data_IF_191039561912
#
_entry.id   IF_191039561912
#
_cell.length_a   1.000
_cell.length_b   1.000
_cell.length_c   1.000
_cell.angle_alpha   90.00
_cell.angle_beta   90.00
_cell.angle_gamma   90.00
#
_symmetry.space_group_name_H-M   'P 1'
#
loop_
_entity.id
_entity.type
_entity.pdbx_description
1 polymer ?
#
# COMPACT_ATOMS: atom_id res chain seq x y z
N UNK A 1 10.80 -5.71 -27.69
CA UNK A 1 10.80 -6.24 -26.08
C UNK A 1 12.00 -5.88 -25.42
N UNK A 2 11.77 -4.46 -24.87
CA UNK A 2 13.13 -4.06 -24.21
C UNK A 2 13.32 -4.59 -22.93
N UNK A 3 14.40 -5.12 -22.73
CA UNK A 3 14.97 -6.21 -21.74
C UNK A 3 15.85 -4.32 -21.38
N UNK A 4 15.82 -3.78 -20.13
CA UNK A 4 16.20 -2.48 -19.28
C UNK A 4 17.16 -3.56 -18.48
N UNK A 5 18.02 -4.28 -18.37
CA UNK A 5 19.01 -4.63 -17.68
C UNK A 5 19.52 -3.55 -17.09
N UNK A 6 19.50 -3.30 -15.91
CA UNK A 6 20.47 -2.34 -15.10
C UNK A 6 21.33 -2.66 -14.13
N UNK A 7 22.79 -3.20 -14.62
CA UNK A 7 24.01 -2.88 -13.90
C UNK A 7 24.45 -2.26 -13.41
N UNK A 8 24.84 -2.50 -11.89
CA UNK A 8 25.68 -1.59 -11.27
C UNK A 8 26.72 -1.94 -10.88
N UNK A 9 28.50 -1.23 -11.22
CA UNK A 9 28.91 -1.52 -11.29
C UNK A 9 29.70 -0.32 -10.44
N UNK A 10 30.48 -0.72 -9.45
CA UNK A 10 31.23 0.24 -8.70
C UNK A 10 32.22 1.03 -9.28
N UNK A 11 32.57 2.09 -9.35
CA UNK A 11 32.66 3.20 -10.42
C UNK A 11 33.89 4.05 -9.58
N UNK A 12 33.50 4.62 -8.32
CA UNK A 12 34.42 5.19 -7.35
C UNK A 12 33.64 5.79 -6.24
N UNK A 13 34.40 5.63 -4.98
CA UNK A 13 34.17 6.99 -3.98
C UNK A 13 33.89 7.92 -4.05
N UNK A 14 32.74 8.84 -3.77
CA UNK A 14 32.73 9.97 -3.64
C UNK A 14 32.72 10.97 -2.23
N UNK A 15 32.69 12.01 -2.29
CA UNK A 15 31.59 12.94 -0.91
C UNK A 15 29.99 12.06 -1.08
N UNK A 16 29.84 12.08 0.22
CA UNK A 16 28.31 11.83 0.38
C UNK A 16 27.54 12.99 0.27
N UNK A 17 26.77 13.00 -0.64
CA UNK A 17 25.93 13.80 -1.32
C UNK A 17 24.13 13.86 -0.40
N UNK A 18 23.98 13.11 0.69
CA UNK A 18 23.15 13.25 1.16
C UNK A 18 22.17 11.98 0.80
N UNK A 19 21.23 11.63 1.51
CA UNK A 19 19.88 10.56 1.50
C UNK A 19 19.53 10.52 0.05
N UNK A 20 19.12 9.85 -0.36
CA UNK A 20 17.97 9.57 -1.63
C UNK A 20 16.81 10.18 -0.98
N UNK A 21 16.30 10.85 -1.26
CA UNK A 21 14.59 10.99 -1.27
C UNK A 21 13.79 9.73 -1.79
N UNK A 22 13.11 9.39 -0.64
CA UNK A 22 12.62 8.57 -0.43
C UNK A 22 11.11 8.59 -1.49
N UNK A 23 10.14 7.55 -1.36
CA UNK A 23 8.93 7.62 -1.93
C UNK A 23 8.24 9.23 -0.93
N UNK A 24 7.79 10.18 -0.98
CA UNK A 24 7.06 11.46 -0.71
C UNK A 24 5.54 10.91 -0.58
N UNK A 25 4.88 9.84 -1.33
CA UNK A 25 3.26 9.53 -1.33
C UNK A 25 3.26 8.54 0.26
N UNK A 26 2.23 8.97 0.87
CA UNK A 26 2.06 8.28 1.70
C UNK A 26 1.27 6.64 1.60
N UNK A 27 1.53 5.98 2.25
CA UNK A 27 1.10 4.12 2.44
C UNK A 27 -0.56 4.20 3.12
N UNK A 28 -1.43 3.93 2.13
CA UNK A 28 -2.67 3.14 2.20
C UNK A 28 -2.64 1.64 3.03
N UNK A 29 -2.46 1.59 4.32
CA UNK A 29 -2.43 0.21 5.14
C UNK A 29 -3.46 -0.12 5.76
N UNK A 30 -3.76 -1.61 5.40
CA UNK A 30 -5.10 -2.22 5.95
C UNK A 30 -4.98 -2.12 7.70
N UNK A 31 -6.21 -2.06 7.82
CA UNK A 31 -6.55 -2.10 9.20
C UNK A 31 -6.78 -3.11 9.82
N UNK A 32 -7.20 -4.27 9.21
CA UNK A 32 -7.48 -5.86 9.77
C UNK A 32 -7.42 -6.43 8.49
N UNK A 33 -7.86 -8.17 9.16
CA UNK A 33 -7.57 -8.57 8.39
C UNK A 33 -8.58 -9.52 7.89
N UNK A 34 -8.29 -9.96 6.84
CA UNK A 34 -9.82 -11.32 6.02
C UNK A 34 -9.56 -10.67 4.14
N UNK A 35 -10.43 -10.54 3.73
CA UNK A 35 -10.46 -10.29 2.49
C UNK A 35 -10.90 -9.13 1.50
N UNK A 36 -10.11 -8.63 1.15
CA UNK A 36 -11.19 -7.32 0.00
C UNK A 36 -12.13 -7.22 -0.36
N UNK A 37 -13.19 -6.24 -0.31
CA UNK A 37 -14.45 -6.64 -1.00
C UNK A 37 -14.14 -5.27 -1.87
N UNK A 38 -14.94 -5.61 -3.06
CA UNK A 38 -14.92 -4.97 -4.14
C UNK A 38 -15.89 -3.63 -3.97
N UNK A 39 -16.55 -3.51 -3.40
CA UNK A 39 -17.07 -1.68 -2.94
C UNK A 39 -16.32 -1.53 -1.93
N UNK A 40 -15.54 -1.49 -1.22
CA UNK A 40 -14.62 -0.90 -0.46
C UNK A 40 -13.49 -0.77 -1.47
N UNK A 41 -12.92 -1.17 -2.25
CA UNK A 41 -11.72 -0.55 -3.25
C UNK A 41 -12.04 0.34 -3.99
N UNK A 42 -13.39 0.20 -4.41
CA UNK A 42 -13.91 1.41 -5.46
C UNK A 42 -14.18 2.62 -4.66
N UNK A 43 -14.70 2.10 -3.57
CA UNK A 43 -14.47 3.93 -2.73
C UNK A 43 -13.36 4.19 -2.60
N UNK A 44 -12.48 3.38 -2.28
CA UNK A 44 -10.76 3.81 -1.68
C UNK A 44 -9.97 3.94 -2.84
N UNK A 45 -10.65 3.98 -4.32
CA UNK A 45 -9.40 4.54 -5.83
C UNK A 45 -9.74 5.68 -5.99
N UNK A 46 -10.59 6.12 -4.83
CA UNK A 46 -11.02 7.88 -5.23
C UNK A 46 -10.16 8.31 -4.41
N UNK A 47 -9.31 7.58 -3.45
CA UNK A 47 -8.04 7.97 -2.15
C UNK A 47 -6.84 8.17 -3.06
N UNK A 48 -6.68 6.87 -3.92
CA UNK A 48 -5.25 6.90 -4.07
C UNK A 48 -5.40 5.27 -4.87
N UNK A 49 -3.95 4.94 -5.59
CA UNK A 49 -3.66 3.84 -6.54
C UNK A 49 -3.77 2.56 -5.41
N UNK A 50 -4.32 1.77 -6.34
CA UNK A 50 -4.43 0.52 -5.50
C UNK A 50 -3.47 -0.66 -5.83
N UNK A 51 -3.17 -1.67 -4.65
CA UNK A 51 -2.61 -2.91 -4.89
C UNK A 51 -2.61 -3.99 -5.05
N UNK A 52 -4.56 -4.34 -4.82
CA UNK A 52 -5.18 -5.35 -3.94
C UNK A 52 -5.93 -5.33 -5.14
N UNK A 53 -6.03 -6.44 -5.30
CA UNK A 53 -8.06 -7.06 -6.12
C UNK A 53 -8.89 -7.42 -5.18
N UNK A 54 -10.27 -7.84 -5.83
CA UNK A 54 -11.40 -8.30 -5.14
C UNK A 54 -10.59 -9.44 -4.47
N UNK A 55 -11.05 -10.10 -3.22
CA UNK A 55 -10.61 -11.32 -2.50
C UNK A 55 -9.56 -11.34 -2.36
N UNK A 56 -8.62 -10.81 -2.87
CA UNK A 56 -7.20 -11.43 -2.22
C UNK A 56 -7.33 -10.90 -0.42
N UNK A 57 -6.23 -11.74 0.14
CA UNK A 57 -6.25 -11.78 1.16
C UNK A 57 -5.07 -10.68 1.87
N UNK A 58 -5.89 -9.66 3.14
CA UNK A 58 -5.15 -8.80 3.68
C UNK A 58 -4.83 -8.66 4.62
N UNK A 59 -3.95 -8.08 5.60
CA UNK A 59 -3.89 -8.22 6.94
C UNK A 59 -3.39 -6.86 7.36
N UNK A 60 -3.69 -6.82 9.27
CA UNK A 60 -3.31 -5.48 9.46
C UNK A 60 -1.47 -4.93 9.50
N UNK A 61 -1.72 -3.85 9.05
CA UNK A 61 0.23 -3.48 8.81
C UNK A 61 -0.01 -3.46 6.98
N UNK A 62 -0.62 -4.43 6.25
CA UNK A 62 -0.55 -4.45 4.63
C UNK A 62 -0.56 -3.37 4.17
N UNK A 63 0.41 -2.84 3.21
CA UNK A 63 0.28 -1.60 2.25
C UNK A 63 -0.97 -2.13 1.02
N UNK A 64 -1.86 -1.39 1.25
CA UNK A 64 -2.98 -1.57 -0.22
C UNK A 64 -2.61 -0.94 -0.60
N UNK A 65 -1.77 0.16 -1.08
CA UNK A 65 -2.59 1.24 -2.12
C UNK A 65 -1.16 2.23 -1.70
N UNK A 66 -0.95 3.63 -2.43
CA UNK A 66 -0.54 4.83 -2.33
C UNK A 66 -1.54 5.62 -2.20
N UNK A 67 -1.48 6.56 -1.37
CA UNK A 67 -2.23 7.99 -1.38
C UNK A 67 -1.66 9.04 -2.34
N UNK A 68 -2.15 9.98 -2.68
CA UNK A 68 -1.55 11.14 -3.78
C UNK A 68 -1.34 12.31 -2.23
N UNK A 69 -1.24 12.00 -1.12
CA UNK A 69 -1.04 13.17 -0.42
C UNK A 69 0.10 12.17 0.59
N UNK A 70 1.27 13.20 1.25
CA UNK A 70 1.95 12.93 1.98
C UNK A 70 1.41 11.86 3.50
N UNK A 71 2.26 11.52 4.37
CA UNK A 71 1.46 10.82 5.55
C UNK A 71 0.45 9.31 5.24
N UNK A 72 1.22 8.43 6.35
CA UNK A 72 0.08 7.26 5.99
C UNK A 72 -1.13 6.96 6.31
N UNK A 73 -2.19 6.65 5.88
CA UNK A 73 -3.83 6.44 6.14
C UNK A 73 -3.78 5.11 6.56
N UNK A 74 -4.54 5.05 7.87
CA UNK A 74 -4.73 3.44 7.76
C UNK A 74 -6.49 3.45 7.13
N UNK A 75 -6.64 2.37 6.43
CA UNK A 75 -7.87 2.06 5.42
C UNK A 75 -8.45 0.46 5.94
N UNK A 76 -9.79 0.52 5.43
CA UNK A 76 -10.37 -0.91 5.99
C UNK A 76 -10.82 -1.36 4.26
N UNK A 77 -10.44 -2.02 4.21
CA UNK A 77 -10.57 -2.73 2.36
C UNK A 77 -11.75 -3.72 2.76
N UNK A 78 -11.96 -3.96 3.92
CA UNK A 78 -13.34 -5.00 4.21
C UNK A 78 -15.10 -4.64 4.04
N UNK A 79 -14.83 -3.19 4.04
CA UNK A 79 -16.24 -2.52 4.33
C UNK A 79 -17.12 -2.74 3.60
N UNK A 80 -18.11 -3.65 3.42
CA UNK A 80 -18.91 -3.83 2.52
C UNK A 80 -20.06 -2.46 2.50
N UNK A 81 -21.13 -2.71 1.05
CA UNK A 81 -22.44 -1.92 1.75
C UNK A 81 -23.07 -2.26 2.46
N UNK A 82 -23.60 -1.24 3.24
CA UNK A 82 -24.39 -1.26 4.64
C UNK A 82 -25.89 -1.41 3.78
N UNK A 83 -26.44 -2.61 3.88
CA UNK A 83 -27.76 -3.20 3.51
C UNK A 83 -29.01 -1.98 4.20
N UNK A 84 -28.86 -0.83 3.28
CA UNK A 84 -30.44 -0.33 4.37
C UNK A 84 -32.10 -1.07 3.60
N UNK A 85 -32.53 -1.05 4.09
CA UNK A 85 -33.63 -2.16 4.25
C UNK A 85 -34.81 -0.93 3.71
N UNK A 86 -34.30 -0.31 3.05
CA UNK A 86 -35.01 0.97 1.72
C UNK A 86 -35.30 0.37 0.71
N UNK A 87 -37.16 -0.10 0.51
CA UNK A 87 -37.33 -0.53 -0.80
C UNK A 87 -37.01 1.04 -1.95
N UNK A 88 -36.28 0.79 -2.47
CA UNK A 88 -36.02 1.70 -3.53
C UNK A 88 -35.10 0.72 -4.32
N UNK A 89 -35.78 0.15 -5.11
CA UNK A 89 -35.10 -0.63 -6.28
C UNK A 89 -34.26 0.50 -7.32
N UNK A 90 -32.67 0.67 -6.43
CA UNK A 90 -31.81 1.31 -6.76
C UNK A 90 -31.11 0.00 -8.00
N UNK A 91 -31.08 0.23 -8.95
CA UNK A 91 -29.84 -0.18 -9.57
C UNK A 91 -28.57 -0.52 -8.95
N UNK A 92 -28.18 -1.88 -9.06
CA UNK A 92 -27.16 -2.34 -8.54
C UNK A 92 -26.46 -2.12 -9.87
N UNK A 93 -25.83 -0.78 -9.35
CA UNK A 93 -24.59 -0.37 -9.96
C UNK A 93 -23.15 -1.09 -10.44
N UNK A 94 -23.13 -1.42 -11.55
CA UNK A 94 -22.40 -2.67 -11.76
C UNK A 94 -20.97 -1.44 -11.19
N UNK A 95 -20.28 -2.03 -10.22
CA UNK A 95 -18.95 -1.95 -9.22
C UNK A 95 -17.60 -1.78 -10.49
N UNK A 96 -17.25 -1.15 -11.63
CA UNK A 96 -16.21 -0.99 -12.46
C UNK A 96 -14.80 -0.89 -11.05
N UNK A 97 -14.14 -1.18 -11.31
CA UNK A 97 -12.88 -1.45 -10.64
C UNK A 97 -11.92 -1.19 -11.70
N UNK A 98 -10.99 0.19 -11.21
CA UNK A 98 -9.62 0.47 -12.03
C UNK A 98 -8.68 -0.72 -11.59
N UNK A 99 -8.20 -1.15 -13.03
CA UNK A 99 -7.27 -2.50 -12.52
C UNK A 99 -6.11 -1.91 -11.81
N UNK A 100 -5.83 -2.93 -10.84
CA UNK A 100 -4.58 -2.78 -10.10
C UNK A 100 -3.17 -2.97 -10.72
N UNK A 101 -2.35 -2.03 -10.46
CA UNK A 101 -0.54 -2.00 -10.97
C UNK A 101 0.21 -3.31 -10.47
N UNK A 102 0.39 -3.87 -11.35
CA UNK A 102 1.15 -4.83 -10.92
C UNK A 102 2.65 -4.65 -10.73
N UNK A 103 3.31 -4.45 -9.65
CA UNK A 103 4.73 -3.92 -9.63
C UNK A 103 5.62 -5.13 -9.87
N UNK A 104 6.87 -5.16 -10.11
CA UNK A 104 8.15 -5.86 -10.46
C UNK A 104 8.29 -5.69 -9.01
N UNK A 105 9.57 -6.93 -8.25
CA UNK A 105 10.16 -6.67 -6.80
C UNK A 105 10.81 -5.64 -7.05
N UNK A 106 11.75 -4.88 -8.00
CA UNK A 106 12.48 -3.88 -8.50
C UNK A 106 11.75 -2.92 -8.19
N UNK A 107 10.68 -2.63 -8.47
CA UNK A 107 10.11 -1.44 -8.62
C UNK A 107 9.18 -1.15 -7.15
N UNK A 108 8.47 -2.91 -6.22
CA UNK A 108 8.32 -2.51 -5.08
C UNK A 108 9.47 -2.58 -4.04
N UNK A 109 10.97 -2.48 -3.90
CA UNK A 109 11.87 -2.29 -3.91
C UNK A 109 12.08 -0.49 -3.51
N UNK A 110 12.01 -0.48 -4.72
CA UNK A 110 12.16 1.31 -5.08
C UNK A 110 11.31 2.45 -4.31
N UNK A 111 10.47 1.61 -3.96
CA UNK A 111 9.45 2.46 -2.94
C UNK A 111 9.32 2.31 -1.62
N UNK A 112 9.91 1.28 -1.07
CA UNK A 112 10.19 1.34 0.08
C UNK A 112 10.68 2.67 1.18
N UNK A 113 9.83 3.02 2.42
CA UNK A 113 10.53 3.50 2.77
C UNK A 113 11.37 2.82 4.23
N UNK A 114 11.70 3.78 5.22
CA UNK A 114 12.80 3.35 5.78
C UNK A 114 11.67 2.42 7.11
N UNK A 115 10.78 2.36 7.29
CA UNK A 115 9.58 1.87 8.30
C UNK A 115 9.39 1.09 7.58
N UNK A 116 9.30 0.48 6.28
CA UNK A 116 8.40 -0.52 5.40
C UNK A 116 9.45 -1.59 5.27
N UNK A 117 8.60 -2.60 5.00
CA UNK A 117 9.40 -3.58 4.30
C UNK A 117 8.71 -4.74 3.37
N UNK A 118 9.73 -5.21 2.44
CA UNK A 118 8.85 -6.15 1.46
C UNK A 118 8.78 -7.43 1.74
N UNK A 119 7.92 -8.45 2.04
CA UNK A 119 7.87 -10.11 1.90
C UNK A 119 7.21 -10.32 0.68
N UNK A 120 8.43 -11.62 0.90
CA UNK A 120 8.67 -12.14 -0.51
C UNK A 120 8.06 -13.71 -0.05
N UNK A 121 7.20 -14.40 -0.34
CA UNK A 121 6.62 -15.78 -0.76
C UNK A 121 6.61 -16.30 -1.49
N UNK A 122 6.38 -17.66 -1.99
CA UNK A 122 6.31 -18.22 -3.29
C UNK A 122 5.44 -17.72 -4.39
N UNK A 123 4.29 -17.60 -3.79
CA UNK A 123 3.32 -17.21 -4.52
C UNK A 123 2.92 -15.61 -4.90
N UNK A 124 3.56 -14.96 -4.16
CA UNK A 124 3.13 -12.82 -3.96
C UNK A 124 4.25 -12.78 -3.24
N UNK A 125 4.40 -10.86 -3.65
CA UNK A 125 5.66 -10.07 -2.93
C UNK A 125 4.58 -9.03 -2.21
N UNK A 126 4.36 -8.85 -1.63
CA UNK A 126 3.55 -7.71 -0.47
C UNK A 126 4.64 -6.83 0.15
N UNK A 127 3.94 -5.38 0.30
CA UNK A 127 4.52 -4.55 0.28
C UNK A 127 3.74 -4.46 2.22
N UNK A 128 4.47 -4.13 3.36
CA UNK A 128 4.13 -4.06 4.72
C UNK A 128 4.90 -2.84 5.95
N UNK A 129 4.14 -2.50 6.26
CA UNK A 129 5.10 -1.53 7.58
C UNK A 129 5.78 -2.92 8.63
N UNK A 130 6.72 -2.39 8.53
CA UNK A 130 7.76 -3.15 9.99
C UNK A 130 7.72 -3.24 10.79
N UNK A 131 6.73 -2.01 11.58
CA UNK A 131 5.85 -2.93 12.88
C UNK A 131 4.02 -2.84 12.36
N UNK A 132 3.57 -3.98 12.55
CA UNK A 132 1.86 -4.19 12.22
C UNK A 132 1.50 -3.49 13.13
N UNK A 133 1.28 -3.51 14.58
CA UNK A 133 0.23 -3.16 15.35
C UNK A 133 0.23 -1.54 15.12
N UNK A 134 -1.28 -0.89 14.99
CA UNK A 134 -0.80 0.35 14.90
C UNK A 134 -0.79 1.14 16.05
N UNK A 135 -0.84 0.71 17.31
CA UNK A 135 -0.78 1.78 18.35
C UNK A 135 0.98 1.35 18.67
N UNK A 136 1.65 0.54 18.40
CA UNK A 136 3.63 0.57 18.67
C UNK A 136 3.85 1.44 17.59
N UNK A 137 3.11 1.59 16.36
CA UNK A 137 3.92 2.81 15.08
C UNK A 137 4.03 3.79 15.78
N UNK A 138 2.43 4.05 16.25
CA UNK A 138 2.64 5.73 16.97
C UNK A 138 3.27 5.90 18.15
N UNK A 139 2.97 5.12 18.74
CA UNK A 139 4.36 5.13 20.01
C UNK A 139 6.06 5.29 19.52
N UNK A 140 6.30 4.69 18.50
CA UNK A 140 7.78 4.93 17.85
C UNK A 140 7.93 6.20 17.27
N UNK A 141 6.75 6.59 16.38
CA UNK A 141 6.86 7.63 15.59
C UNK A 141 7.27 9.05 16.55
N UNK A 142 6.27 8.70 17.84
CA UNK A 142 6.64 10.21 19.06
C UNK A 142 7.58 9.84 19.71
N UNK A 143 8.21 8.70 20.07
CA UNK A 143 9.71 8.58 20.98
C UNK A 143 10.71 8.83 19.71
N UNK A 144 10.54 8.68 18.21
CA UNK A 144 11.54 9.08 17.14
C UNK A 144 11.52 10.60 16.63
N UNK A 145 10.97 11.44 17.40
CA UNK A 145 10.14 12.74 17.17
C UNK A 145 11.07 13.44 18.48
N UNK A 146 11.28 12.74 19.43
CA UNK A 146 11.31 13.44 20.40
C UNK A 146 13.36 13.38 20.91
N UNK A 147 14.22 12.98 19.82
CA UNK A 147 15.62 12.54 19.29
C UNK A 147 16.09 13.56 18.45
#
# INVERSE_FOLDING_TARGET
MCIRDRNRIFHSYGPFEGDMEGRRNGALISMEQGKAVAFAIFNLQARGEMFVTHNDPVYPGMIVGLSPKPGDMIINVMKGKKLTNMRTQGTDENVVLTPVRKMSIAEQLSMLNTDEALEITPESCRLRKAILDPHERKRNEKSGAAA
#
